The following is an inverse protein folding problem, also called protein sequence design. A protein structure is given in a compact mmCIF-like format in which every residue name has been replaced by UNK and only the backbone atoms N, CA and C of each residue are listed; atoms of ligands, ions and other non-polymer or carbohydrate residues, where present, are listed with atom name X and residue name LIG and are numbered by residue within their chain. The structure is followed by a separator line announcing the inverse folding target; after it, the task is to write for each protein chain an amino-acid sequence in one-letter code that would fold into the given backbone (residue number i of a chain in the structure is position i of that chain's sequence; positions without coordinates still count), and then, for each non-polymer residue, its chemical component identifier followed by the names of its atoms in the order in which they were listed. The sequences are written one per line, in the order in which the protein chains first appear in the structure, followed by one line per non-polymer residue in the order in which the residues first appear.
data_IF_367715669169
#
_entry.id   IF_367715669169
#
_cell.length_a   1.000
_cell.length_b   1.000
_cell.length_c   1.000
_cell.angle_alpha   90.00
_cell.angle_beta   90.00
_cell.angle_gamma   90.00
#
_symmetry.space_group_name_H-M   'P 1'
#
loop_
_entity.id
_entity.type
_entity.pdbx_description
1 polymer ?
#
# COMPACT_ATOMS: atom_id res chain seq x y z
N UNK A 1 4.59 -16.49 16.50
CA UNK A 1 3.14 -16.45 15.86
C UNK A 1 2.55 -14.92 15.55
N UNK A 2 2.46 -14.33 14.44
CA UNK A 2 2.09 -12.96 14.55
C UNK A 2 0.44 -12.99 14.91
N UNK A 3 -0.14 -12.71 16.10
CA UNK A 3 -1.72 -12.87 16.18
C UNK A 3 -2.15 -11.59 15.83
N UNK A 4 -3.38 -11.70 14.83
CA UNK A 4 -4.00 -10.69 14.48
C UNK A 4 -5.68 -10.85 14.93
N UNK A 5 -6.29 -9.59 15.55
CA UNK A 5 -7.26 -9.29 16.17
C UNK A 5 -8.10 -8.42 15.28
N UNK A 6 -9.25 -9.40 14.36
CA UNK A 6 -10.23 -9.16 13.52
C UNK A 6 -11.42 -7.95 13.74
N UNK A 7 -11.66 -7.53 13.06
CA UNK A 7 -13.22 -6.44 13.52
C UNK A 7 -14.51 -7.38 12.74
N UNK A 8 -15.50 -6.97 12.76
CA UNK A 8 -16.76 -7.86 12.44
C UNK A 8 -16.56 -7.99 10.73
N UNK A 9 -15.85 -7.09 10.27
CA UNK A 9 -15.30 -6.81 8.79
C UNK A 9 -13.91 -7.79 7.80
N UNK A 10 -13.26 -8.31 9.03
CA UNK A 10 -12.40 -9.21 8.59
C UNK A 10 -11.29 -8.02 8.52
N UNK A 11 -11.03 -6.95 8.86
CA UNK A 11 -10.00 -6.07 8.96
C UNK A 11 -9.19 -6.26 10.23
N UNK A 12 -8.07 -6.22 10.13
CA UNK A 12 -6.71 -5.93 11.17
C UNK A 12 -6.00 -4.48 11.00
N UNK A 13 -5.71 -4.32 12.47
CA UNK A 13 -4.83 -3.08 12.36
C UNK A 13 -3.41 -3.73 12.98
N UNK A 14 -2.49 -3.06 12.28
CA UNK A 14 -0.99 -3.33 12.60
C UNK A 14 -0.42 -1.94 12.74
N UNK A 15 1.12 -2.40 13.18
CA UNK A 15 2.02 -0.73 12.93
C UNK A 15 3.12 -0.75 12.23
N UNK A 16 3.23 -0.22 11.53
CA UNK A 16 3.95 0.33 10.34
C UNK A 16 4.57 1.85 10.16
N UNK A 17 5.08 2.23 11.86
CA UNK A 17 5.86 3.85 11.99
C UNK A 17 6.48 4.29 11.23
N UNK A 18 7.01 3.51 10.18
CA UNK A 18 7.89 4.42 9.36
C UNK A 18 6.83 4.65 8.17
N UNK A 19 6.46 3.26 7.41
CA UNK A 19 5.98 3.40 6.49
C UNK A 19 4.77 4.11 6.29
N UNK A 20 3.96 4.29 7.41
CA UNK A 20 2.79 5.73 7.83
C UNK A 20 3.63 7.54 7.69
N UNK A 21 4.92 7.06 7.94
CA UNK A 21 5.34 8.55 8.55
C UNK A 21 4.73 9.30 9.05
N UNK A 22 4.49 8.94 10.20
CA UNK A 22 3.69 9.75 11.15
C UNK A 22 4.03 11.16 11.66
N UNK A 23 5.19 11.12 11.84
CA UNK A 23 5.70 12.67 12.33
C UNK A 23 5.46 14.15 11.31
N UNK A 24 4.18 14.01 10.60
CA UNK A 24 4.30 14.80 9.03
C UNK A 24 3.14 15.79 9.13
N UNK A 25 3.01 16.69 8.47
CA UNK A 25 1.72 17.62 8.15
C UNK A 25 0.60 16.78 7.54
N UNK A 26 -0.70 17.66 8.21
CA UNK A 26 -1.99 16.96 7.58
C UNK A 26 -2.32 17.21 6.10
N UNK A 27 -2.34 15.90 5.43
CA UNK A 27 -2.78 15.97 3.93
C UNK A 27 -4.16 15.43 3.28
N UNK A 28 -4.40 14.29 4.29
CA UNK A 28 -5.66 13.30 3.94
C UNK A 28 -6.48 13.28 4.44
N UNK A 29 -7.82 12.46 4.65
CA UNK A 29 -8.67 12.64 5.03
C UNK A 29 -8.63 12.54 6.38
N UNK A 30 -9.63 12.56 7.17
CA UNK A 30 -9.67 12.34 8.27
C UNK A 30 -9.03 11.37 9.04
N UNK A 31 -9.79 9.95 8.94
CA UNK A 31 -9.47 8.79 9.07
C UNK A 31 -8.37 8.39 8.68
N UNK A 32 -7.86 8.04 7.64
CA UNK A 32 -6.35 8.54 7.08
C UNK A 32 -5.62 9.03 8.02
N UNK A 33 -5.26 10.29 8.31
CA UNK A 33 -4.90 11.15 9.08
C UNK A 33 -4.68 10.46 10.76
N UNK A 34 -5.31 10.38 11.12
CA UNK A 34 -5.82 9.74 12.77
C UNK A 34 -4.90 8.18 12.36
N UNK A 35 -5.03 7.50 11.24
CA UNK A 35 -4.13 6.13 11.74
C UNK A 35 -2.67 6.46 11.58
N UNK A 36 -2.83 7.33 10.50
CA UNK A 36 -1.16 7.54 10.27
C UNK A 36 -0.79 7.66 11.44
N UNK A 37 -0.94 9.33 12.05
CA UNK A 37 -0.33 9.75 13.01
C UNK A 37 -0.31 8.96 14.26
N UNK A 38 -0.71 7.42 14.35
CA UNK A 38 -0.80 6.49 15.19
C UNK A 38 0.28 5.60 14.85
N UNK A 39 0.76 5.56 13.82
CA UNK A 39 1.70 4.72 12.93
C UNK A 39 0.95 3.36 12.70
N UNK A 40 -0.70 3.45 12.42
CA UNK A 40 -1.18 2.70 12.00
C UNK A 40 -2.03 1.87 10.53
N UNK A 41 -1.92 1.32 10.50
CA UNK A 41 -2.75 0.76 8.70
C UNK A 41 -3.07 -0.49 8.73
N UNK A 42 -4.64 -0.79 8.14
CA UNK A 42 -5.46 -1.73 8.18
C UNK A 42 -4.90 -2.50 7.48
N UNK A 43 -5.11 -4.11 7.68
CA UNK A 43 -4.73 -5.58 6.76
C UNK A 43 -6.01 -6.09 6.85
N UNK A 44 -6.27 -6.62 5.28
CA UNK A 44 -7.28 -7.21 5.11
C UNK A 44 -6.27 -8.49 4.30
N UNK A 45 -6.47 -9.91 4.81
CA UNK A 45 -6.21 -10.93 4.03
C UNK A 45 -7.76 -11.47 2.69
N UNK A 46 -7.50 -11.71 1.62
CA UNK A 46 -7.56 -12.61 1.00
C UNK A 46 -8.19 -13.97 0.94
N UNK A 47 -9.29 -14.55 0.81
CA UNK A 47 -9.49 -16.00 1.09
C UNK A 47 -8.65 -16.75 -0.18
N UNK A 48 -8.78 -17.88 -0.45
CA UNK A 48 -8.04 -18.44 -1.10
C UNK A 48 -8.59 -18.34 -2.47
N UNK A 49 -9.61 -18.45 -2.90
CA UNK A 49 -10.34 -17.79 -4.06
C UNK A 49 -10.45 -16.73 -4.52
N UNK A 50 -9.45 -15.70 -3.35
CA UNK A 50 -9.00 -14.11 -4.20
C UNK A 50 -10.76 -13.04 -4.06
N UNK A 51 -11.87 -13.56 -3.64
CA UNK A 51 -12.91 -12.96 -3.61
C UNK A 51 -13.54 -12.21 -2.74
N UNK A 52 -13.30 -12.88 -1.60
CA UNK A 52 -13.73 -12.48 0.06
C UNK A 52 -12.40 -12.08 0.85
N UNK A 53 -12.50 -11.79 1.99
CA UNK A 53 -11.98 -11.45 3.15
C UNK A 53 -11.99 -12.67 4.21
N UNK A 54 -10.88 -13.00 4.87
CA UNK A 54 -10.68 -14.10 5.92
C UNK A 54 -10.36 -13.56 6.80
N UNK A 55 -10.22 -14.38 8.22
CA UNK A 55 -9.39 -14.35 9.58
C UNK A 55 -8.73 -14.76 9.76
N UNK A 56 -8.67 -16.38 9.18
CA UNK A 56 -7.28 -17.47 9.17
C UNK A 56 -6.37 -17.11 7.69
N UNK A 57 -5.53 -16.55 7.67
CA UNK A 57 -4.75 -15.95 7.05
C UNK A 57 -3.61 -17.32 6.36
N UNK A 58 -3.36 -17.73 5.12
CA UNK A 58 -2.00 -18.25 4.99
C UNK A 58 -0.47 -18.06 5.82
N UNK A 59 0.66 -18.86 6.06
CA UNK A 59 1.59 -18.85 6.03
C UNK A 59 2.22 -17.92 5.44
N UNK A 60 2.03 -18.06 3.92
CA UNK A 60 2.68 -16.68 3.15
C UNK A 60 2.20 -15.55 3.45
N UNK A 61 1.30 -14.88 3.62
CA UNK A 61 0.44 -14.09 4.02
C UNK A 61 1.26 -13.38 5.09
N UNK A 62 1.20 -14.40 5.69
CA UNK A 62 1.75 -13.71 7.65
C UNK A 62 3.00 -13.54 7.21
N UNK A 63 4.13 -14.18 6.35
CA UNK A 63 5.39 -13.72 5.71
C UNK A 63 5.38 -12.87 5.32
N UNK A 64 4.57 -12.15 4.63
CA UNK A 64 4.66 -11.02 3.95
C UNK A 64 4.16 -9.59 4.50
N UNK A 65 3.23 -9.78 5.22
CA UNK A 65 3.19 -9.02 6.85
C UNK A 65 4.46 -8.60 7.24
N UNK A 66 5.34 -10.22 7.72
CA UNK A 66 6.45 -10.13 8.50
C UNK A 66 7.45 -9.43 7.89
N UNK A 67 7.55 -9.49 6.52
CA UNK A 67 8.60 -8.90 5.79
C UNK A 67 8.71 -7.30 5.61
N UNK A 68 7.17 -7.04 5.13
CA UNK A 68 6.38 -5.45 5.49
C UNK A 68 7.18 -4.62 6.54
N UNK A 69 6.73 -5.29 7.75
CA UNK A 69 7.11 -4.73 9.14
C UNK A 69 8.72 -4.66 9.48
N UNK A 70 9.58 -5.35 8.52
CA UNK A 70 11.10 -5.77 9.07
C UNK A 70 11.88 -4.68 8.18
N UNK A 71 11.25 -4.59 6.77
CA UNK A 71 11.73 -3.77 5.54
C UNK A 71 11.03 -3.09 5.40
N UNK A 72 10.34 -2.18 5.81
CA UNK A 72 9.83 -0.69 5.82
C UNK A 72 10.21 0.56 5.16
N UNK A 73 12.00 0.70 5.32
CA UNK A 73 12.32 1.73 4.42
C UNK A 73 12.98 0.98 3.15
N UNK A 74 12.65 0.24 3.41
CA UNK A 74 13.20 -0.69 1.72
C UNK A 74 11.96 -0.15 0.81
N UNK A 75 10.98 -0.18 1.14
CA UNK A 75 9.72 -0.27 0.74
C UNK A 75 9.44 1.36 0.00
N UNK A 76 9.30 2.19 1.46
CA UNK A 76 9.50 3.27 1.30
C UNK A 76 10.54 3.75 -0.55
N UNK A 77 11.12 3.35 -0.03
CA UNK A 77 12.24 4.04 -1.44
C UNK A 77 11.88 3.90 -2.73
N UNK A 78 11.43 2.10 -2.50
CA UNK A 78 11.20 1.71 -3.84
C UNK A 78 9.34 2.59 -4.03
N UNK A 79 8.39 2.86 -3.47
CA UNK A 79 7.36 3.62 -3.50
C UNK A 79 7.66 4.87 -4.03
N UNK A 80 9.16 5.69 -3.24
CA UNK A 80 9.40 7.12 -3.88
C UNK A 80 9.52 6.79 -4.97
N UNK A 81 10.31 5.87 -5.22
CA UNK A 81 11.35 5.82 -6.97
C UNK A 81 9.95 5.63 -7.71
N UNK A 82 9.20 4.68 -7.05
CA UNK A 82 8.01 4.58 -8.65
C UNK A 82 6.99 5.33 -8.60
N UNK A 83 6.69 6.39 -7.56
CA UNK A 83 5.54 7.64 -7.70
C UNK A 83 6.14 8.78 -8.36
N UNK A 84 7.66 9.48 -7.88
CA UNK A 84 8.50 10.01 -9.18
C UNK A 84 8.73 9.84 -10.79
N UNK A 85 8.77 7.93 -10.41
CA UNK A 85 9.53 8.26 -12.13
C UNK A 85 8.48 7.31 -13.12
N UNK A 86 7.09 7.22 -12.28
CA UNK A 86 5.98 6.12 -12.92
C UNK A 86 5.13 7.04 -12.57
N UNK A 87 4.43 7.14 -11.56
CA UNK A 87 3.12 7.38 -10.93
C UNK A 87 2.56 8.69 -11.46
N UNK A 88 3.58 9.31 -11.14
CA UNK A 88 3.45 11.13 -11.15
C UNK A 88 3.57 11.36 -13.10
N UNK A 89 4.02 10.60 -13.81
CA UNK A 89 4.26 10.70 -15.17
C UNK A 89 3.39 10.62 -15.59
N UNK A 90 2.52 9.35 -15.51
CA UNK A 90 1.40 8.77 -16.02
C UNK A 90 0.04 9.51 -15.49
N UNK A 91 0.37 9.70 -14.26
CA UNK A 91 -1.21 11.15 -13.78
C UNK A 91 -1.04 12.47 -14.52
N UNK A 92 -0.32 12.61 -14.97
CA UNK A 92 -0.33 13.75 -15.19
C UNK A 92 -0.88 13.89 -17.03
N UNK A 93 -1.03 12.88 -17.09
CA UNK A 93 -1.29 12.78 -18.53
C UNK A 93 -3.36 13.05 -18.51
N UNK A 94 -3.66 12.93 -17.65
CA UNK A 94 -5.44 12.64 -17.29
C UNK A 94 -5.51 13.95 -17.04
N UNK A 95 -5.00 14.54 -16.55
CA UNK A 95 -5.45 15.73 -15.36
C UNK A 95 -5.16 17.34 -15.66
N UNK A 96 -5.32 18.25 -15.52
CA UNK A 96 -4.58 19.55 -16.25
C UNK A 96 -3.78 19.48 -14.53
N UNK A 97 -2.80 19.88 -14.65
CA UNK A 97 -1.62 20.11 -13.55
C UNK A 97 -1.63 21.13 -12.90
N UNK A 98 -1.53 21.10 -11.70
CA UNK A 98 -1.00 22.45 -10.68
C UNK A 98 -0.34 21.52 -9.22
N UNK A 99 0.20 22.54 -8.49
CA UNK A 99 1.51 21.68 -7.69
C UNK A 99 0.52 21.39 -6.48
N UNK A 100 -0.86 21.52 -6.06
CA UNK A 100 -1.14 20.78 -5.35
C UNK A 100 -1.62 19.34 -5.60
N UNK A 101 -1.90 19.27 -6.43
CA UNK A 101 -2.23 17.50 -7.06
C UNK A 101 -0.89 17.24 -7.29
N UNK A 102 0.09 17.78 -7.43
CA UNK A 102 1.65 16.74 -7.78
C UNK A 102 2.82 17.44 -6.65
N UNK A 103 2.56 17.49 -5.53
CA UNK A 103 3.69 18.11 -4.89
C UNK A 103 4.99 17.35 -4.89
N UNK A 104 6.31 18.76 -4.56
CA UNK A 104 7.81 18.59 -5.36
C UNK A 104 8.12 17.62 -4.35
N UNK A 105 8.54 16.28 -4.29
CA UNK A 105 9.00 15.36 -3.47
C UNK A 105 10.27 15.09 -3.18
N UNK A 106 11.90 15.69 -2.78
CA UNK A 106 12.74 15.34 -2.35
C UNK A 106 13.82 14.48 -2.18
N UNK A 107 12.79 13.54 -1.39
CA UNK A 107 13.47 12.07 -0.93
C UNK A 107 12.48 11.15 -0.66
N UNK A 108 12.60 9.91 -0.17
CA UNK A 108 11.60 9.02 0.18
C UNK A 108 11.16 9.72 1.46
N UNK A 109 11.85 10.13 2.89
CA UNK A 109 11.05 10.63 3.85
C UNK A 109 9.85 11.81 3.27
N UNK A 110 9.74 12.45 2.26
CA UNK A 110 8.60 13.26 2.15
C UNK A 110 7.64 12.68 1.25
N UNK A 111 7.11 11.30 1.22
CA UNK A 111 6.36 10.21 0.15
C UNK A 111 4.96 10.72 1.14
N UNK A 112 5.07 11.42 2.31
CA UNK A 112 3.68 11.38 3.09
C UNK A 112 3.02 12.93 2.25
N UNK A 113 3.59 13.37 1.18
CA UNK A 113 3.22 14.60 0.74
C UNK A 113 2.04 14.29 -0.22
N UNK A 114 2.12 12.78 -0.71
CA UNK A 114 1.74 12.73 -2.02
C UNK A 114 0.56 11.52 -1.49
N UNK A 115 1.51 9.98 -0.62
CA UNK A 115 0.98 8.62 -0.67
C UNK A 115 0.54 8.67 1.03
N UNK A 116 -1.32 8.33 0.87
CA UNK A 116 -1.18 8.34 2.59
C UNK A 116 -1.59 6.82 2.54
N UNK A 117 -1.22 5.95 3.14
CA UNK A 117 -1.29 4.61 3.12
C UNK A 117 -2.92 4.30 3.79
N UNK A 118 -3.63 3.95 3.82
CA UNK A 118 -5.38 3.22 4.30
C UNK A 118 -5.01 1.97 4.62
N UNK A 119 -4.86 1.08 3.82
CA UNK A 119 -5.35 -0.52 3.52
C UNK A 119 -4.03 -1.33 3.26
N UNK A 120 -3.57 -1.96 3.27
CA UNK A 120 -3.11 -3.29 2.79
C UNK A 120 -4.00 -4.57 2.49
N UNK A 121 -4.04 -4.82 1.11
CA UNK A 121 -4.42 -5.96 0.75
C UNK A 121 -3.20 -6.96 0.57
N UNK A 122 -3.42 -8.70 1.17
CA UNK A 122 -2.71 -9.45 1.35
C UNK A 122 -3.77 -10.63 0.55
N UNK A 123 -2.79 -10.87 -0.69
CA UNK A 123 -3.33 -12.21 -1.86
C UNK A 123 -2.97 -13.50 -1.38
N UNK A 124 -3.72 -14.86 -1.74
CA UNK A 124 -3.09 -15.85 -1.67
C UNK A 124 -2.53 -16.32 -2.40
N UNK A 125 -1.79 -15.59 -3.89
CA UNK A 125 -1.03 -15.87 -4.42
C UNK A 125 0.14 -15.56 -3.69
N UNK A 126 1.39 -16.41 -4.01
CA UNK A 126 2.67 -15.92 -3.42
C UNK A 126 3.87 -16.24 -4.72
N UNK A 127 5.16 -16.03 -4.32
CA UNK A 127 6.00 -16.26 -4.90
C UNK A 127 7.52 -16.35 -3.70
N UNK A 128 7.80 -18.00 -4.04
CA UNK A 128 9.13 -18.00 -2.48
C UNK A 128 8.52 -17.43 -1.36
N UNK A 129 7.45 -18.68 -1.08
CA UNK A 129 6.71 -18.20 0.23
C UNK A 129 6.88 -16.82 0.85
N UNK A 130 6.57 -15.96 0.09
CA UNK A 130 5.84 -14.59 0.35
C UNK A 130 4.41 -14.33 -0.45
N UNK A 131 3.47 -14.08 0.31
CA UNK A 131 2.68 -13.33 -0.83
C UNK A 131 2.61 -12.34 -1.27
N UNK A 132 1.82 -11.64 -2.23
CA UNK A 132 1.82 -10.53 -3.14
C UNK A 132 1.24 -9.55 -1.71
N UNK A 133 0.73 -8.31 -2.45
CA UNK A 133 -0.07 -7.58 -1.43
C UNK A 133 -0.11 -6.17 -2.67
N UNK A 134 -1.09 -5.54 -2.61
CA UNK A 134 -1.58 -4.50 -3.03
C UNK A 134 -1.89 -3.28 -1.51
N UNK A 135 -1.33 -1.88 -1.88
CA UNK A 135 -1.75 -1.05 -0.77
C UNK A 135 -3.03 0.09 -1.52
N UNK A 136 -3.27 0.20 -1.22
CA UNK A 136 -4.54 1.57 -1.06
C UNK A 136 -3.99 2.51 -0.10
N UNK A 137 -3.92 3.56 -1.58
CA UNK A 137 -3.05 5.10 -1.10
C UNK A 137 -4.36 6.00 -1.02
N UNK A 138 -4.69 6.89 -0.25
CA UNK A 138 -4.98 8.30 -0.21
C UNK A 138 -3.56 9.09 -1.38
N UNK A 139 -4.37 9.41 -2.40
CA UNK A 139 -3.21 10.16 -3.67
C UNK A 139 -3.65 11.24 -3.66
N UNK A 140 -2.81 12.50 -3.76
CA UNK A 140 -2.93 14.00 -3.87
C UNK A 140 -3.05 14.30 -5.30
N UNK A 141 -2.41 13.49 -6.21
CA UNK A 141 -3.13 13.85 -7.98
C UNK A 141 -4.49 13.26 -7.90
N UNK A 142 -5.28 12.60 -7.25
CA UNK A 142 -6.28 11.90 -7.35
C UNK A 142 -7.24 11.66 -6.00
N UNK A 143 -7.61 12.75 -5.41
CA UNK A 143 -8.27 13.02 -3.93
C UNK A 143 -9.53 11.76 -3.97
N UNK A 144 -10.04 11.63 -5.15
CA UNK A 144 -11.78 11.28 -5.58
C UNK A 144 -11.53 9.54 -5.34
N UNK A 145 -10.34 9.08 -6.09
CA UNK A 145 -10.10 7.30 -6.24
C UNK A 145 -8.57 7.00 -5.47
N UNK A 146 -7.62 7.82 -5.22
CA UNK A 146 -6.48 7.47 -4.78
C UNK A 146 -5.89 6.33 -5.91
N UNK A 147 -4.96 5.39 -5.00
CA UNK A 147 -4.20 4.46 -6.00
C UNK A 147 -4.13 3.65 -5.33
N UNK A 148 -3.79 2.17 -6.07
CA UNK A 148 -3.94 0.76 -5.68
C UNK A 148 -2.95 0.41 -6.08
N UNK A 149 -1.18 -0.20 -5.13
CA UNK A 149 -0.07 -0.40 -6.02
C UNK A 149 0.41 -1.53 -5.50
N UNK A 150 0.45 -2.02 -6.15
CA UNK A 150 0.63 -3.86 -5.74
C UNK A 150 2.27 -4.29 -5.96
N UNK A 151 2.49 -4.72 -4.99
CA UNK A 151 4.33 -4.81 -4.94
C UNK A 151 4.48 -6.49 -4.31
N UNK A 152 5.73 -7.46 -4.70
CA UNK A 152 6.14 -8.56 -3.90
C UNK A 152 6.89 -7.87 -3.51
N UNK A 153 7.20 -8.29 -1.82
CA UNK A 153 8.68 -7.64 -1.16
C UNK A 153 8.59 -6.35 -1.36
N UNK A 154 9.80 -5.61 -1.45
CA UNK A 154 10.09 -3.92 -2.31
C UNK A 154 9.54 -3.91 -3.45
N UNK A 155 9.40 -4.51 -4.29
CA UNK A 155 9.44 -4.67 -6.03
C UNK A 155 8.09 -4.27 -5.95
N UNK A 156 7.94 -2.66 -6.77
CA UNK A 156 6.68 -2.57 -7.42
C UNK A 156 6.48 -3.15 -8.81
N UNK A 157 5.43 -3.89 -8.91
CA UNK A 157 4.83 -4.60 -10.07
C UNK A 157 3.78 -3.15 -11.03
N UNK A 158 2.90 -2.10 -10.45
CA UNK A 158 2.19 -1.64 -11.02
C UNK A 158 1.18 -1.00 -10.03
N UNK A 159 0.64 0.16 -10.76
CA UNK A 159 -0.69 0.93 -10.09
C UNK A 159 -1.89 0.11 -11.07
N UNK A 160 -3.01 -0.06 -10.09
CA UNK A 160 -4.67 -0.16 -10.53
C UNK A 160 -5.48 1.16 -10.36
N UNK A 161 -6.82 1.55 -10.33
CA UNK A 161 -7.57 2.35 -9.95
C UNK A 161 -8.49 1.29 -9.07
N UNK A 162 -8.39 0.49 -8.90
CA UNK A 162 -9.35 -0.57 -7.79
C UNK A 162 -8.26 -2.00 -7.53
N UNK A 163 -8.20 -2.53 -5.93
CA UNK A 163 -8.34 -3.79 -5.98
C UNK A 163 -8.07 -5.36 -6.83
N UNK A 164 -7.24 -5.36 -7.41
CA UNK A 164 -7.16 -6.55 -8.28
C UNK A 164 -6.11 -7.29 -8.83
N UNK A 165 -5.49 -8.33 -8.92
CA UNK A 165 -4.70 -9.70 -9.44
C UNK A 165 -4.03 -9.62 -10.73
N UNK A 166 -4.63 -8.09 -11.25
CA UNK A 166 -3.43 -8.75 -12.81
C UNK A 166 -2.32 -8.23 -12.56
N UNK A 167 -1.58 -7.38 -12.00
CA UNK A 167 -0.53 -7.14 -12.18
C UNK A 167 0.45 -8.23 -11.41
N UNK A 168 -0.36 -9.49 -10.67
CA UNK A 168 0.30 -10.30 -9.80
C UNK A 168 0.21 -11.98 -10.77
N UNK A 169 -0.73 -11.42 -11.41
CA UNK A 169 -1.29 -12.88 -12.58
C UNK A 169 0.15 -12.26 -13.76
N UNK A 170 0.67 -11.22 -14.08
CA UNK A 170 1.37 -11.14 -14.90
C UNK A 170 2.33 -11.39 -14.46
N UNK A 171 2.90 -10.88 -13.10
CA UNK A 171 4.13 -11.41 -12.56
C UNK A 171 4.71 -12.94 -11.94
N UNK A 172 3.84 -13.90 -12.16
CA UNK A 172 3.58 -14.94 -11.98
C UNK A 172 3.93 -16.20 -12.98
N UNK A 173 3.72 -15.28 -14.34
CA UNK A 173 3.59 -15.50 -15.34
C UNK A 173 5.03 -15.90 -16.44
N UNK A 174 6.19 -15.05 -15.41
CA UNK A 174 7.49 -14.50 -15.71
C UNK A 174 8.63 -15.73 -14.98
#
# INVERSE_FOLDING_TARGET
MMEFIFDTLHIATIELNQLTQKETENVFGSRTEQLRKKGLVDVVFFNAAGRDYTTDPTAEQLNAIAYIKENQQEIINSLYNYTKNVLYPEHMQFIDVDEISFPIIQGPHELYKTLGIRTIYVFPQNKEGIAYVMADFEFTGDFEHGVHIAFHKSRILGWDAAPNDEKINEDLAR
#
